data_IF_082625909303
#
_entry.id   IF_082625909303
#
_cell.length_a   1.000
_cell.length_b   1.000
_cell.length_c   1.000
_cell.angle_alpha   90.00
_cell.angle_beta   90.00
_cell.angle_gamma   90.00
#
_symmetry.space_group_name_H-M   'P 1'
#
loop_
_entity.id
_entity.type
_entity.pdbx_description
1 polymer ?
#
# COMPACT_ATOMS: atom_id res chain seq x y z
N UNK A 1 61.03 -18.57 -51.75
CA UNK A 1 60.30 -19.50 -50.50
C UNK A 1 60.54 -19.07 -49.14
N UNK A 2 61.73 -19.15 -48.14
CA UNK A 2 61.73 -19.29 -47.15
C UNK A 2 61.42 -17.71 -46.63
N UNK A 3 61.85 -16.67 -47.65
CA UNK A 3 61.89 -15.26 -46.97
C UNK A 3 60.11 -15.03 -47.09
N UNK A 4 59.80 -15.60 -47.89
CA UNK A 4 58.37 -15.76 -48.07
C UNK A 4 57.51 -16.14 -46.74
N UNK A 5 57.60 -17.37 -46.71
CA UNK A 5 56.51 -17.55 -45.23
C UNK A 5 57.58 -17.51 -44.34
N UNK A 6 58.42 -16.21 -44.24
CA UNK A 6 59.11 -15.87 -42.96
C UNK A 6 58.12 -14.37 -43.10
N UNK A 7 58.06 -13.60 -43.97
CA UNK A 7 57.08 -12.29 -43.83
C UNK A 7 55.49 -12.71 -44.15
N UNK A 8 55.03 -14.13 -44.48
CA UNK A 8 53.97 -14.47 -43.87
C UNK A 8 53.41 -14.98 -42.04
N UNK A 9 54.13 -15.50 -41.78
CA UNK A 9 54.25 -15.91 -40.44
C UNK A 9 54.55 -14.34 -39.49
N UNK A 10 55.21 -13.44 -39.82
CA UNK A 10 55.73 -12.08 -39.33
C UNK A 10 53.89 -11.41 -39.35
N UNK A 11 53.59 -11.19 -40.34
CA UNK A 11 51.96 -10.62 -41.21
C UNK A 11 50.84 -11.35 -39.69
N UNK A 12 51.10 -12.88 -39.99
CA UNK A 12 50.20 -13.36 -39.38
C UNK A 12 50.34 -13.07 -37.03
N UNK A 13 51.97 -13.07 -36.66
CA UNK A 13 52.03 -12.50 -35.51
C UNK A 13 51.88 -11.50 -35.35
N UNK A 14 52.03 -10.21 -35.79
CA UNK A 14 51.08 -8.90 -36.00
C UNK A 14 49.82 -8.52 -36.28
N UNK A 15 49.05 -9.36 -36.94
CA UNK A 15 47.60 -9.92 -37.01
C UNK A 15 47.10 -10.05 -35.71
N UNK A 16 47.61 -11.15 -34.97
CA UNK A 16 47.27 -11.68 -33.47
C UNK A 16 47.82 -10.72 -32.53
N UNK A 17 48.71 -9.81 -32.71
CA UNK A 17 49.12 -8.87 -31.60
C UNK A 17 48.18 -7.66 -31.68
N UNK A 18 48.07 -7.47 -33.02
CA UNK A 18 46.86 -6.20 -32.21
C UNK A 18 45.32 -7.03 -32.24
N UNK A 19 45.00 -7.97 -32.84
CA UNK A 19 43.54 -8.54 -31.90
C UNK A 19 43.83 -8.58 -30.29
N UNK A 20 45.11 -9.23 -30.08
CA UNK A 20 45.08 -8.93 -28.01
C UNK A 20 45.14 -7.88 -28.05
N UNK A 21 45.33 -6.52 -28.42
CA UNK A 21 45.73 -5.44 -27.50
C UNK A 21 43.81 -5.29 -27.54
N UNK A 22 43.57 -5.15 -29.10
CA UNK A 22 42.30 -4.88 -28.73
C UNK A 22 40.76 -5.78 -27.84
N UNK A 23 41.26 -6.68 -28.11
CA UNK A 23 41.20 -7.94 -26.80
C UNK A 23 41.27 -7.23 -25.31
N UNK A 24 42.53 -6.97 -24.79
CA UNK A 24 42.74 -6.49 -24.03
C UNK A 24 42.06 -4.89 -23.57
N UNK A 25 41.95 -3.81 -24.30
CA UNK A 25 41.50 -2.81 -24.46
C UNK A 25 39.58 -3.04 -24.14
N UNK A 26 38.89 -4.08 -24.68
CA UNK A 26 37.71 -4.69 -24.25
C UNK A 26 37.43 -5.01 -23.24
N UNK A 27 38.37 -5.24 -22.67
CA UNK A 27 38.22 -6.41 -21.63
C UNK A 27 38.75 -5.12 -20.36
N UNK A 28 39.52 -4.42 -20.60
CA UNK A 28 39.71 -2.97 -19.50
C UNK A 28 38.40 -2.35 -19.42
N UNK A 29 37.13 -1.81 -20.33
CA UNK A 29 36.25 -1.29 -20.27
C UNK A 29 35.28 -1.99 -19.88
N UNK A 30 34.96 -3.63 -20.22
CA UNK A 30 34.03 -4.07 -19.38
C UNK A 30 34.47 -4.30 -18.04
N UNK A 31 35.54 -4.34 -17.57
CA UNK A 31 35.76 -4.04 -15.96
C UNK A 31 35.30 -2.25 -15.66
N UNK A 32 35.87 -1.82 -16.42
CA UNK A 32 35.33 -0.52 -15.62
C UNK A 32 33.36 -0.26 -15.68
N UNK A 33 33.08 -0.76 -16.65
CA UNK A 33 31.58 -0.53 -16.82
C UNK A 33 30.82 -1.54 -15.86
N UNK A 34 31.55 -2.78 -15.32
CA UNK A 34 31.33 -4.04 -14.03
C UNK A 34 31.36 -2.75 -12.94
N UNK A 35 32.33 -2.17 -12.30
CA UNK A 35 32.58 -1.55 -11.07
C UNK A 35 31.53 -0.88 -11.04
N UNK A 36 31.30 -0.28 -12.24
CA UNK A 36 30.38 1.52 -12.52
C UNK A 36 28.82 0.71 -12.02
N UNK A 37 28.87 -0.12 -12.29
CA UNK A 37 27.18 -1.42 -12.23
C UNK A 37 27.24 -1.87 -10.69
N UNK A 38 28.13 -1.80 -10.27
CA UNK A 38 28.38 -2.23 -9.11
C UNK A 38 28.10 -1.36 -7.88
N UNK A 39 28.46 -0.62 -8.19
CA UNK A 39 28.27 0.82 -7.25
C UNK A 39 26.95 1.25 -7.47
N UNK A 40 26.66 1.49 -8.54
CA UNK A 40 25.01 1.71 -8.79
C UNK A 40 23.97 0.63 -7.89
N UNK A 41 24.48 -0.64 -8.23
CA UNK A 41 23.54 -1.70 -7.41
C UNK A 41 23.85 -1.43 -5.64
N UNK A 42 24.93 -1.17 -5.07
CA UNK A 42 25.25 -0.74 -4.13
C UNK A 42 24.31 0.45 -3.45
N UNK A 43 24.14 1.84 -4.13
CA UNK A 43 23.70 2.85 -4.28
C UNK A 43 21.66 2.53 -4.60
N UNK A 44 21.54 1.66 -4.97
CA UNK A 44 19.86 1.49 -4.96
C UNK A 44 19.68 0.68 -3.90
N UNK A 45 20.53 -0.10 -3.89
CA UNK A 45 20.20 -1.21 -2.24
C UNK A 45 20.17 -0.06 -1.13
N UNK A 46 20.63 0.92 -0.89
CA UNK A 46 21.19 1.34 0.09
C UNK A 46 19.68 2.11 0.10
N UNK A 47 19.56 2.96 -1.31
CA UNK A 47 17.85 3.72 -1.36
C UNK A 47 16.87 2.62 -0.91
N UNK A 48 16.93 1.93 -1.22
CA UNK A 48 15.68 0.74 -0.87
C UNK A 48 15.66 0.19 0.22
N UNK A 49 16.65 -0.05 0.95
CA UNK A 49 16.71 -0.12 2.52
C UNK A 49 16.21 1.42 3.62
N UNK A 50 16.92 2.33 2.69
CA UNK A 50 16.01 3.60 3.79
C UNK A 50 14.40 3.61 3.19
N UNK A 51 14.00 3.30 1.75
CA UNK A 51 12.90 3.35 1.74
C UNK A 51 11.70 2.94 2.60
N UNK A 52 12.57 1.68 2.72
CA UNK A 52 11.94 0.31 3.77
C UNK A 52 11.43 1.07 4.93
N UNK A 53 12.53 1.67 5.86
CA UNK A 53 12.14 2.19 7.36
C UNK A 53 11.26 3.06 6.95
N UNK A 54 11.52 4.22 5.82
CA UNK A 54 10.57 5.25 5.83
C UNK A 54 8.88 4.77 5.54
N UNK A 55 8.70 3.67 5.21
CA UNK A 55 7.61 3.01 4.46
C UNK A 55 7.07 2.43 6.01
N UNK A 56 7.95 1.59 6.53
CA UNK A 56 7.78 1.08 8.67
C UNK A 56 7.24 2.15 9.22
N UNK A 57 7.72 3.55 9.21
CA UNK A 57 7.04 4.44 10.05
C UNK A 57 6.33 5.04 10.00
N UNK A 58 6.06 5.34 8.52
CA UNK A 58 4.95 5.46 8.22
C UNK A 58 3.45 4.56 8.55
N UNK A 59 3.95 3.40 8.03
CA UNK A 59 2.71 2.40 8.45
C UNK A 59 2.46 2.32 10.27
N UNK A 60 3.67 2.39 11.22
CA UNK A 60 3.28 2.67 12.96
C UNK A 60 2.59 4.39 12.67
N UNK A 61 2.97 5.30 12.08
CA UNK A 61 1.80 6.41 12.52
C UNK A 61 0.50 6.20 11.91
N UNK A 62 0.49 5.94 10.98
CA UNK A 62 -0.85 5.69 10.35
C UNK A 62 -1.81 4.28 11.42
N UNK A 63 -1.17 3.66 12.11
CA UNK A 63 -1.89 2.75 12.91
C UNK A 63 -1.82 3.36 14.15
N UNK A 64 -1.19 3.86 15.05
CA UNK A 64 -1.40 5.09 15.84
C UNK A 64 -2.37 6.00 15.92
N UNK A 65 -2.68 6.44 14.32
CA UNK A 65 -3.79 7.65 13.93
C UNK A 65 -5.12 6.73 14.13
N UNK A 66 -4.26 6.07 13.01
CA UNK A 66 -6.11 5.17 13.62
C UNK A 66 -6.49 4.68 14.39
N UNK A 67 -5.98 4.14 15.44
CA UNK A 67 -6.32 4.00 17.13
C UNK A 67 -6.93 5.23 17.77
N UNK A 68 -6.14 6.54 17.64
CA UNK A 68 -6.37 7.29 18.23
C UNK A 68 -7.67 7.95 17.29
N UNK A 69 -8.50 7.49 16.01
CA UNK A 69 -9.36 8.27 15.71
C UNK A 69 -10.74 7.03 15.81
N UNK A 70 -10.22 5.61 16.14
CA UNK A 70 -11.46 5.05 16.72
C UNK A 70 -11.51 4.95 17.94
N UNK A 71 -9.98 5.94 19.08
CA UNK A 71 -10.54 6.69 20.83
C UNK A 71 -11.50 7.71 20.14
N UNK A 72 -11.25 8.46 19.62
CA UNK A 72 -12.41 9.65 19.25
C UNK A 72 -13.16 9.49 18.63
N UNK A 73 -13.83 8.33 17.48
CA UNK A 73 -14.78 8.20 17.11
C UNK A 73 -15.55 7.33 18.72
N UNK A 74 -15.28 6.79 19.22
CA UNK A 74 -15.62 6.11 20.42
C UNK A 74 -16.18 6.87 21.57
N UNK A 75 -15.28 7.70 22.04
CA UNK A 75 -15.52 9.08 22.90
C UNK A 75 -16.84 9.87 22.23
N UNK A 76 -17.04 10.36 20.86
CA UNK A 76 -18.02 11.07 20.12
C UNK A 76 -19.32 9.92 20.28
N UNK A 77 -19.08 8.53 20.39
CA UNK A 77 -19.99 7.58 20.54
C UNK A 77 -20.68 7.81 21.51
N UNK A 78 -19.75 7.81 22.50
CA UNK A 78 -20.24 7.84 24.07
C UNK A 78 -20.79 9.47 24.07
N UNK A 79 -20.69 10.40 23.70
CA UNK A 79 -20.98 11.89 23.43
C UNK A 79 -22.09 11.87 22.68
N UNK A 80 -22.36 10.95 21.53
CA UNK A 80 -23.27 10.62 20.98
C UNK A 80 -24.78 10.39 21.06
N UNK A 81 -24.88 10.27 22.56
CA UNK A 81 -25.93 10.28 23.39
C UNK A 81 -26.75 11.54 23.77
N UNK A 82 -25.94 12.93 22.78
CA UNK A 82 -26.46 13.93 22.77
C UNK A 82 -26.14 14.28 21.69
N UNK A 83 -27.40 14.46 20.76
CA UNK A 83 -27.98 15.79 20.29
C UNK A 83 -29.47 14.96 19.97
N UNK A 84 -30.34 14.66 21.19
CA UNK A 84 -31.68 14.28 20.92
C UNK A 84 -32.34 14.97 22.46
N UNK A 85 -33.46 16.04 21.91
CA UNK A 85 -34.42 16.35 22.62
C UNK A 85 -35.35 15.64 23.54
N UNK A 86 -34.65 14.18 23.79
CA UNK A 86 -35.54 13.61 24.55
C UNK A 86 -34.17 12.86 25.90
N UNK A 87 -33.62 13.96 26.26
CA UNK A 87 -32.49 13.48 27.30
C UNK A 87 -34.01 13.08 28.78
N UNK A 88 -34.08 12.45 29.21
CA UNK A 88 -34.73 12.59 30.51
C UNK A 88 -34.29 13.82 31.47
N UNK A 89 -32.91 14.19 31.36
CA UNK A 89 -32.88 15.41 31.96
C UNK A 89 -33.51 16.83 31.84
N UNK A 90 -33.29 16.76 30.12
CA UNK A 90 -34.16 17.98 29.51
C UNK A 90 -35.43 17.73 29.75
N UNK A 91 -36.08 16.65 29.49
CA UNK A 91 -37.63 16.73 29.88
C UNK A 91 -37.88 17.00 31.32
N UNK A 92 -37.01 16.87 32.27
CA UNK A 92 -37.52 17.03 33.61
C UNK A 92 -37.06 18.58 33.66
N UNK A 93 -36.06 19.35 33.11
CA UNK A 93 -36.08 20.90 32.96
C UNK A 93 -37.18 21.53 32.25
N UNK A 94 -37.90 20.57 30.92
CA UNK A 94 -38.97 21.06 30.26
C UNK A 94 -40.21 21.15 31.51
N UNK A 95 -40.34 19.98 32.26
CA UNK A 95 -41.23 19.72 33.12
C UNK A 95 -41.32 20.45 34.38
N UNK A 96 -39.94 20.65 34.96
CA UNK A 96 -39.90 21.82 35.78
C UNK A 96 -40.23 23.29 35.59
N UNK A 97 -39.61 23.77 34.57
CA UNK A 97 -40.38 24.99 33.85
C UNK A 97 -41.42 24.94 33.53
N UNK A 98 -42.32 23.95 32.96
CA UNK A 98 -43.57 24.09 32.58
C UNK A 98 -44.50 24.19 34.23
N UNK A 99 -43.80 23.03 34.97
CA UNK A 99 -44.55 22.96 36.15
C UNK A 99 -44.67 24.75 36.87
N UNK A 100 -43.43 25.02 37.32
CA UNK A 100 -43.50 26.70 37.76
C UNK A 100 -44.37 27.71 37.10
N UNK A 101 -44.40 27.35 35.39
CA UNK A 101 -45.35 28.52 34.57
C UNK A 101 -46.91 28.16 35.10
N UNK A 102 -47.04 26.98 35.40
CA UNK A 102 -48.27 26.52 36.31
C UNK A 102 -48.79 26.90 37.74
N UNK A 103 -47.63 26.85 38.23
CA UNK A 103 -47.60 27.14 39.56
C UNK A 103 -47.86 29.25 39.61
N UNK A 104 -47.02 29.63 38.96
CA UNK A 104 -47.27 31.10 38.54
C UNK A 104 -48.42 31.59 37.79
N UNK A 105 -49.28 30.62 36.93
CA UNK A 105 -50.91 30.97 36.48
C UNK A 105 -51.93 30.65 37.34
N UNK A 106 -51.70 29.60 38.40
CA UNK A 106 -52.76 29.30 39.26
C UNK A 106 -52.27 30.53 40.40
N UNK A 107 -51.53 31.04 40.74
CA UNK A 107 -51.47 32.18 41.93
C UNK A 107 -52.01 33.60 41.14
N UNK A 108 -51.48 33.67 39.87
CA UNK A 108 -52.41 34.99 38.97
C UNK A 108 -54.19 34.60 39.55
N UNK A 109 -54.96 33.16 39.00
CA UNK A 109 -55.77 32.85 39.02
C UNK A 109 -56.35 33.21 40.21
N UNK A 110 -55.63 33.14 41.22
CA UNK A 110 -56.03 33.45 43.20
C UNK A 110 -56.21 34.97 43.52
N UNK A 111 -55.30 35.61 42.61
CA UNK A 111 -55.20 37.04 42.94
C UNK A 111 -56.32 37.62 42.12
N UNK A 112 -56.81 37.31 40.56
CA UNK A 112 -57.94 37.49 40.06
C UNK A 112 -58.92 37.56 40.28
N UNK A 113 -59.07 36.11 41.57
CA UNK A 113 -60.42 35.82 42.15
C UNK A 113 -60.46 36.53 43.76
N UNK A 114 -59.26 37.07 44.06
CA UNK A 114 -59.49 37.91 45.38
C UNK A 114 -59.72 39.19 45.25
N UNK A 115 -59.15 39.83 43.45
CA UNK A 115 -59.62 41.02 42.85
C UNK A 115 -61.29 41.39 42.99
N UNK A 116 -62.23 40.30 42.26
CA UNK A 116 -63.15 40.02 42.08
C UNK A 116 -64.37 39.64 42.77
N UNK A 117 -63.78 39.33 44.27
CA UNK A 117 -64.66 39.69 45.27
C UNK A 117 -64.70 40.76 46.09
N UNK A 118 -63.20 41.15 46.08
CA UNK A 118 -63.36 42.96 46.27
C UNK A 118 -63.83 43.74 45.54
N UNK A 119 -63.88 43.33 44.65
CA UNK A 119 -64.67 44.51 43.41
C UNK A 119 -66.97 44.13 44.29
N UNK A 120 -66.53 42.71 44.25
CA UNK A 120 -68.17 42.81 44.56
C UNK A 120 -68.62 43.31 46.20
N UNK A 121 -67.67 42.88 47.24
CA UNK A 121 -67.69 43.33 48.48
C UNK A 121 -68.10 45.22 48.36
N UNK A 122 -67.41 46.21 47.48
CA UNK A 122 -67.46 47.44 47.14
C UNK A 122 -68.79 47.94 46.68
N UNK A 123 -69.10 46.91 45.39
CA UNK A 123 -70.21 47.33 44.96
C UNK A 123 -71.06 46.60 45.73
N UNK A 124 -71.48 45.94 46.89
CA UNK A 124 -72.34 45.69 47.71
C UNK A 124 -72.68 46.38 49.14
N UNK A 125 -71.32 46.81 49.47
CA UNK A 125 -70.64 48.43 50.25
C UNK A 125 -71.78 49.59 49.77
N UNK A 126 -71.16 50.28 48.47
CA UNK A 126 -72.30 50.98 47.65
C UNK A 126 -73.63 51.22 47.93
N UNK A 127 -74.11 49.97 47.18
CA UNK A 127 -75.75 49.45 46.98
C UNK A 127 -76.48 49.71 48.46
N UNK A 128 -75.80 49.26 49.58
CA UNK A 128 -75.63 49.32 50.80
C UNK A 128 -75.88 50.55 51.52
N UNK A 129 -75.30 51.91 51.01
CA UNK A 129 -75.24 53.29 51.29
C UNK A 129 -76.47 53.74 50.65
N UNK A 130 -77.24 53.39 49.54
CA UNK A 130 -78.20 53.79 48.88
C UNK A 130 -79.31 53.49 49.70
N UNK A 131 -79.48 52.82 51.01
CA UNK A 131 -80.77 52.68 51.50
C UNK A 131 -80.82 53.19 52.88
N UNK A 132 -81.03 54.67 52.81
CA UNK A 132 -81.40 55.14 53.59
C UNK A 132 -82.76 55.90 53.06
N UNK A 133 -83.91 55.10 53.59
CA UNK A 133 -85.60 55.66 53.26
C UNK A 133 -85.97 55.23 51.49
N UNK A 134 -86.62 54.53 52.03
CA UNK A 134 -87.52 53.54 51.33
C UNK A 134 -87.98 51.98 51.85
N UNK A 135 -89.64 52.52 52.81
CA UNK A 135 -89.94 51.67 53.21
C UNK A 135 -90.85 50.64 52.15
N UNK A 136 -91.28 49.77 52.92
CA UNK A 136 -92.16 48.48 52.23
C UNK A 136 -91.93 47.44 51.38
N UNK A 137 -91.99 46.34 52.20
CA UNK A 137 -92.13 44.65 51.64
C UNK A 137 -92.52 44.56 50.40
N UNK A 138 -92.23 43.48 49.59
CA UNK A 138 -92.82 42.36 49.17
C UNK A 138 -92.13 41.33 48.54
N UNK A 139 -91.90 40.34 49.03
CA UNK A 139 -92.30 39.00 48.34
C UNK A 139 -91.41 38.47 46.59
N UNK A 140 -90.59 38.20 46.31
CA UNK A 140 -89.70 37.29 45.36
C UNK A 140 -88.96 35.98 45.70
N UNK A 141 -89.23 35.11 45.84
CA UNK A 141 -88.72 34.03 45.79
C UNK A 141 -88.02 33.59 44.60
N UNK A 142 -86.69 32.97 44.77
CA UNK A 142 -86.16 31.98 43.58
C UNK A 142 -85.44 32.64 42.46
N UNK A 143 -84.42 32.65 42.03
CA UNK A 143 -83.52 31.91 41.27
C UNK A 143 -81.88 31.86 41.62
N UNK A 144 -80.78 31.01 40.98
CA UNK A 144 -79.88 30.53 41.81
C UNK A 144 -79.24 31.90 40.88
N UNK A 145 -77.65 32.00 41.50
CA UNK A 145 -76.82 31.09 41.90
C UNK A 145 -76.02 30.81 42.67
N UNK A 146 -76.18 30.32 43.68
CA UNK A 146 -74.50 29.89 44.34
C UNK A 146 -74.19 28.62 43.69
N UNK A 147 -73.33 29.08 42.62
CA UNK A 147 -72.41 28.68 42.14
C UNK A 147 -71.76 28.71 42.73
N UNK A 148 -70.70 27.82 43.22
CA UNK A 148 -69.30 27.71 43.85
C UNK A 148 -67.97 28.40 43.60
N UNK A 149 -67.84 29.12 45.04
CA UNK A 149 -66.98 30.20 45.54
C UNK A 149 -65.58 29.08 45.59
N UNK A 150 -65.13 28.95 44.20
CA UNK A 150 -64.10 28.06 43.83
C UNK A 150 -63.38 29.06 42.77
N UNK A 151 -61.96 29.32 42.86
CA UNK A 151 -61.20 30.08 41.74
C UNK A 151 -61.17 29.04 40.69
N UNK A 152 -61.64 27.92 40.39
CA UNK A 152 -62.03 27.40 39.13
C UNK A 152 -63.02 27.53 38.52
N UNK A 153 -63.92 28.33 38.80
CA UNK A 153 -65.52 28.33 38.01
C UNK A 153 -65.62 29.76 37.78
N UNK A 154 -64.90 30.48 37.99
CA UNK A 154 -65.17 32.51 37.63
C UNK A 154 -65.54 32.16 35.95
N UNK A 155 -66.42 32.50 35.48
CA UNK A 155 -67.02 32.56 33.98
C UNK A 155 -66.30 34.22 33.39
N UNK A 156 -65.95 33.75 32.16
CA UNK A 156 -65.57 34.44 31.60
C UNK A 156 -66.07 35.80 30.90
N UNK A 157 -65.89 37.05 31.47
CA UNK A 157 -66.66 38.31 31.85
C UNK A 157 -67.16 38.62 32.65
N UNK A 158 -67.56 38.21 34.01
CA UNK A 158 -68.16 38.06 35.52
C UNK A 158 -67.36 39.18 35.86
N UNK A 159 -65.73 39.49 36.26
CA UNK A 159 -64.91 40.39 36.36
C UNK A 159 -65.41 42.01 36.14
N UNK A 160 -65.11 41.46 34.16
CA UNK A 160 -65.71 43.13 33.18
C UNK A 160 -67.08 43.28 33.82
N UNK A 161 -68.25 42.42 33.85
CA UNK A 161 -69.49 43.09 34.39
C UNK A 161 -69.88 43.57 35.87
N UNK A 162 -68.67 42.84 37.24
CA UNK A 162 -68.64 43.80 38.10
C UNK A 162 -68.00 45.32 38.37
N UNK A 163 -66.71 45.14 37.19
CA UNK A 163 -66.36 46.29 37.24
C UNK A 163 -67.21 47.29 36.21
N UNK A 164 -68.09 46.74 35.37
CA UNK A 164 -69.18 47.57 34.15
C UNK A 164 -70.11 48.46 35.57
N UNK A 165 -70.60 47.33 36.32
CA UNK A 165 -71.60 47.36 37.85
C UNK A 165 -70.79 48.44 38.80
N UNK A 166 -69.74 48.39 39.15
CA UNK A 166 -68.90 49.18 39.68
C UNK A 166 -68.58 50.40 39.01
N UNK A 167 -68.18 50.81 37.74
CA UNK A 167 -67.99 51.60 37.30
C UNK A 167 -69.56 52.49 37.37
N UNK A 168 -70.21 51.98 36.97
CA UNK A 168 -72.08 52.26 36.79
C UNK A 168 -72.31 53.16 38.37
N UNK A 169 -72.40 52.71 39.53
CA UNK A 169 -72.55 53.14 41.15
C UNK A 169 -71.31 54.32 41.08
N UNK A 170 -70.28 53.93 40.98
CA UNK A 170 -69.19 55.34 40.88
C UNK A 170 -69.38 56.47 40.16
N UNK A 171 -70.04 56.25 38.43
CA UNK A 171 -70.31 56.96 38.23
C UNK A 171 -71.86 58.30 38.10
N UNK A 172 -72.03 57.61 39.09
CA UNK A 172 -73.21 57.81 39.95
C UNK A 172 -73.04 58.88 40.54
N UNK A 173 -72.24 58.46 41.62
CA UNK A 173 -70.94 59.45 42.64
C UNK A 173 -70.33 60.51 41.99
N UNK A 174 -69.91 60.18 40.36
CA UNK A 174 -69.22 61.41 39.97
C UNK A 174 -69.65 62.12 39.00
N UNK A 175 -71.38 62.30 38.85
CA UNK A 175 -71.99 63.21 38.54
C UNK A 175 -72.92 64.36 39.68
N UNK A 176 -72.04 63.53 40.54
CA UNK A 176 -71.82 64.58 41.47
C UNK A 176 -70.84 65.30 42.30
N UNK A 177 -69.87 65.06 41.58
CA UNK A 177 -68.40 65.35 42.00
C UNK A 177 -67.39 66.03 40.57
N UNK A 178 -67.54 67.03 39.91
CA UNK A 178 -67.00 67.64 38.91
C UNK A 178 -66.25 68.77 39.77
N UNK A 179 -65.31 68.12 40.09
CA UNK A 179 -64.19 68.71 40.84
C UNK A 179 -63.06 68.46 40.51
N UNK A 180 -62.21 68.70 39.06
CA UNK A 180 -61.65 69.02 38.86
C UNK A 180 -59.90 69.13 39.80
N UNK A 181 -59.27 68.45 39.61
CA UNK A 181 -58.05 68.48 40.76
C UNK A 181 -56.97 67.20 40.34
N UNK A 182 -56.84 67.01 39.02
CA UNK A 182 -55.61 66.40 39.04
C UNK A 182 -54.74 66.24 37.46
N UNK A 183 -54.42 67.15 37.24
CA UNK A 183 -54.11 67.42 35.80
C UNK A 183 -52.76 67.21 36.01
N UNK A 184 -52.19 67.84 36.88
CA UNK A 184 -50.74 67.66 37.07
C UNK A 184 -50.00 66.50 37.71
N UNK A 185 -50.38 65.46 38.28
CA UNK A 185 -49.95 63.85 38.49
C UNK A 185 -50.33 63.12 37.74
N UNK A 186 -51.04 63.58 36.88
CA UNK A 186 -51.67 62.39 35.54
C UNK A 186 -50.82 62.73 34.31
N UNK A 187 -50.05 63.69 34.38
CA UNK A 187 -49.16 64.35 33.18
C UNK A 187 -47.71 63.81 34.00
N UNK A 188 -47.26 63.75 34.83
CA UNK A 188 -46.33 63.68 35.59
C UNK A 188 -45.95 62.21 35.60
N UNK A 189 -47.45 61.20 35.32
CA UNK A 189 -47.27 59.96 35.37
C UNK A 189 -47.23 59.37 33.72
N UNK A 190 -47.98 60.06 33.32
CA UNK A 190 -47.45 59.61 31.59
C UNK A 190 -46.24 59.70 31.05
N UNK A 191 -45.72 61.23 31.65
CA UNK A 191 -44.25 61.45 31.41
C UNK A 191 -43.59 59.96 31.75
N UNK A 192 -44.01 59.84 32.75
CA UNK A 192 -42.87 58.78 33.58
C UNK A 192 -42.67 57.60 32.85
N UNK A 193 -44.03 57.21 32.30
CA UNK A 193 -44.59 56.17 31.40
C UNK A 193 -44.19 56.33 30.28
N UNK A 194 -43.86 57.32 29.36
CA UNK A 194 -43.12 57.68 28.32
C UNK A 194 -41.48 57.45 28.55
N UNK A 195 -41.05 57.92 29.42
CA UNK A 195 -39.81 57.64 30.02
C UNK A 195 -39.23 56.24 29.93
N UNK A 196 -40.77 55.33 30.58
CA UNK A 196 -40.23 54.07 30.80
C UNK A 196 -40.09 53.36 29.85
N UNK A 197 -41.01 53.61 28.56
CA UNK A 197 -41.62 52.75 27.40
C UNK A 197 -40.24 53.21 26.49
N UNK A 198 -39.96 54.74 26.34
CA UNK A 198 -38.38 55.21 25.85
C UNK A 198 -37.38 54.43 26.31
N UNK A 199 -36.94 54.20 27.55
CA UNK A 199 -35.60 53.15 27.96
C UNK A 199 -36.23 51.94 27.54
N UNK A 200 -37.50 51.34 27.16
CA UNK A 200 -37.58 50.08 26.93
C UNK A 200 -37.38 49.56 25.98
N UNK A 201 -37.88 50.78 24.48
CA UNK A 201 -37.44 50.76 23.67
C UNK A 201 -35.82 50.83 23.03
N UNK A 202 -34.78 51.78 24.02
CA UNK A 202 -33.59 51.73 23.94
C UNK A 202 -32.90 50.88 24.14
N UNK A 203 -33.67 49.43 25.23
CA UNK A 203 -32.61 48.46 25.59
C UNK A 203 -33.18 47.29 24.76
N UNK A 204 -34.62 47.28 24.16
CA UNK A 204 -34.74 46.35 22.83
C UNK A 204 -33.87 46.80 21.22
N UNK A 205 -33.72 48.09 21.30
CA UNK A 205 -32.96 48.74 19.93
C UNK A 205 -31.12 47.82 20.54
N UNK A 206 -30.72 47.80 21.90
CA UNK A 206 -29.65 47.47 22.51
C UNK A 206 -29.68 45.86 21.84
N UNK A 207 -30.17 45.35 22.53
CA UNK A 207 -30.54 43.97 22.15
C UNK A 207 -30.11 43.56 20.61
N UNK A 208 -31.03 44.43 20.29
CA UNK A 208 -31.04 43.98 18.67
C UNK A 208 -29.83 44.09 17.89
N UNK A 209 -29.21 45.14 18.41
CA UNK A 209 -27.53 45.70 17.80
C UNK A 209 -26.50 44.40 18.34
N UNK A 210 -26.91 44.19 19.61
CA UNK A 210 -25.74 43.05 20.02
C UNK A 210 -26.20 41.56 19.55
N UNK A 211 -27.47 41.69 19.30
CA UNK A 211 -27.71 40.34 18.16
C UNK A 211 -27.25 40.51 16.40
N UNK A 212 -27.76 41.26 15.92
CA UNK A 212 -26.85 41.67 14.87
C UNK A 212 -25.04 41.47 14.85
N UNK A 213 -24.84 42.26 15.78
CA UNK A 213 -23.36 42.05 15.78
C UNK A 213 -22.84 40.19 16.32
N UNK A 214 -23.44 39.46 17.48
CA UNK A 214 -23.32 38.70 17.27
C UNK A 214 -23.80 37.30 15.63
N UNK A 215 -24.79 37.58 15.15
CA UNK A 215 -24.83 36.94 13.86
C UNK A 215 -23.60 37.42 13.02
N UNK A 216 -23.43 38.23 12.73
CA UNK A 216 -22.39 39.53 11.77
C UNK A 216 -21.18 38.67 12.32
N UNK A 217 -20.50 38.75 13.66
CA UNK A 217 -19.49 37.99 13.66
C UNK A 217 -19.22 35.99 13.63
N UNK A 218 -20.69 35.46 13.98
CA UNK A 218 -20.71 34.22 13.81
C UNK A 218 -20.70 33.95 12.35
N UNK A 219 -20.88 35.23 11.12
CA UNK A 219 -20.96 34.77 9.69
C UNK A 219 -19.44 34.94 9.36
N UNK A 220 -18.44 35.77 10.00
CA UNK A 220 -17.48 36.22 9.62
C UNK A 220 -16.58 34.84 9.78
N UNK A 221 -17.10 34.23 11.23
CA UNK A 221 -16.34 32.51 11.58
C UNK A 221 -16.96 31.24 10.27
N UNK A 222 -18.01 31.67 9.73
CA UNK A 222 -18.11 30.71 8.80
C UNK A 222 -17.66 31.01 7.36
N UNK A 223 -17.36 32.16 7.17
CA UNK A 223 -16.58 32.24 6.15
C UNK A 223 -15.12 31.92 6.54
N UNK A 224 -14.43 32.20 7.79
CA UNK A 224 -13.39 31.64 8.01
C UNK A 224 -13.08 30.56 8.18
N UNK A 225 -13.67 29.80 8.34
CA UNK A 225 -14.17 27.85 8.01
C UNK A 225 -14.26 27.63 7.07
N UNK A 226 -15.22 28.51 6.50
CA UNK A 226 -15.18 27.92 5.09
C UNK A 226 -13.68 28.04 3.85
N UNK A 227 -13.41 29.08 4.16
CA UNK A 227 -12.05 29.14 3.33
C UNK A 227 -11.02 28.22 4.11
N UNK A 228 -10.88 28.02 4.92
CA UNK A 228 -9.85 26.85 5.96
C UNK A 228 -10.00 25.47 5.33
N UNK A 229 -10.86 25.06 5.26
CA UNK A 229 -12.27 23.57 4.52
C UNK A 229 -11.51 23.82 2.75
N UNK A 230 -11.83 24.69 2.43
CA UNK A 230 -11.18 25.40 0.96
C UNK A 230 -9.72 25.20 0.82
N UNK A 231 -8.79 25.41 1.80
CA UNK A 231 -7.22 25.19 1.50
C UNK A 231 -7.02 23.88 1.83
N UNK A 232 -7.74 23.04 3.12
CA UNK A 232 -7.61 22.01 3.28
C UNK A 232 -8.08 21.16 1.96
N UNK A 233 -8.82 21.28 1.51
CA UNK A 233 -9.32 20.94 -0.20
C UNK A 233 -8.49 20.14 -0.94
N UNK A 234 -7.90 21.53 -1.29
CA UNK A 234 -6.87 21.64 -1.64
C UNK A 234 -5.68 20.87 -1.53
N UNK A 235 -4.90 21.10 -0.39
CA UNK A 235 -3.55 20.41 0.15
C UNK A 235 -4.14 18.57 -0.39
N UNK A 236 -5.65 18.41 0.44
CA UNK A 236 -6.05 17.02 0.05
C UNK A 236 -5.91 16.04 -1.43
N UNK A 237 -6.26 17.59 -2.02
CA UNK A 237 -6.38 16.92 -3.50
C UNK A 237 -4.84 16.60 -4.39
N UNK A 238 -4.33 17.68 -4.20
CA UNK A 238 -2.64 17.67 -4.67
C UNK A 238 -2.00 16.10 -3.84
N UNK A 239 -2.37 16.16 -2.44
CA UNK A 239 -1.52 15.48 -1.81
C UNK A 239 -1.85 13.79 -2.47
N UNK A 240 -3.15 13.51 -3.26
CA UNK A 240 -4.14 12.35 -3.51
C UNK A 240 -3.18 12.56 -4.94
N UNK A 241 -3.26 13.19 -5.69
CA UNK A 241 -2.75 14.00 -6.86
C UNK A 241 -1.36 13.00 -6.95
N UNK A 242 -0.39 13.21 -5.90
CA UNK A 242 1.01 12.98 -5.83
C UNK A 242 0.84 11.68 -5.04
N UNK A 243 0.06 11.49 -4.19
CA UNK A 243 -0.14 9.39 -4.10
C UNK A 243 -0.02 8.73 -4.99
N UNK A 244 -1.83 8.94 -5.94
CA UNK A 244 -1.49 8.49 -7.57
C UNK A 244 -0.63 8.47 -8.23
N UNK A 245 -0.11 9.36 -8.65
CA UNK A 245 1.85 9.65 -9.30
C UNK A 245 2.66 8.31 -8.53
N UNK A 246 2.75 8.54 -7.13
CA UNK A 246 3.64 7.77 -7.01
C UNK A 246 3.58 6.23 -6.92
N UNK A 247 2.32 5.73 -6.78
CA UNK A 247 1.26 4.68 -7.18
C UNK A 247 1.31 3.91 -8.51
N UNK A 248 1.31 4.66 -9.40
CA UNK A 248 1.51 4.30 -10.72
C UNK A 248 3.25 4.13 -11.07
N UNK A 249 4.17 5.09 -10.18
CA UNK A 249 5.40 4.80 -10.58
C UNK A 249 6.21 3.80 -9.91
N UNK A 250 4.84 2.89 -9.14
CA UNK A 250 5.09 1.74 -8.07
C UNK A 250 5.07 0.70 -9.19
N UNK A 251 3.82 0.75 -9.40
CA UNK A 251 3.33 -0.17 -10.84
C UNK A 251 3.81 -0.07 -11.57
N UNK A 252 4.05 1.29 -12.54
CA UNK A 252 5.29 0.87 -13.55
C UNK A 252 6.88 0.58 -13.63
N UNK A 253 7.13 0.65 -11.93
CA UNK A 253 8.24 0.26 -11.58
C UNK A 253 8.51 -1.52 -11.85
N UNK A 254 8.79 -1.74 -12.79
CA UNK A 254 9.52 -3.10 -13.63
C UNK A 254 10.31 -3.83 -12.44
N UNK A 255 10.85 -3.08 -11.88
CA UNK A 255 12.03 -3.76 -11.24
C UNK A 255 11.54 -5.57 -10.62
N UNK A 256 10.38 -6.05 -10.24
CA UNK A 256 10.42 -7.17 -10.41
C UNK A 256 10.70 -7.96 -11.63
N UNK A 257 9.84 -7.41 -12.64
CA UNK A 257 9.62 -7.87 -13.84
C UNK A 257 11.57 -8.08 -14.74
N UNK A 258 12.17 -6.95 -14.47
CA UNK A 258 13.39 -6.77 -14.59
C UNK A 258 14.70 -7.69 -13.92
N UNK A 259 14.11 -7.90 -12.77
CA UNK A 259 14.94 -8.71 -12.04
C UNK A 259 14.66 -9.83 -12.34
N UNK A 260 13.68 -10.42 -12.28
CA UNK A 260 13.01 -11.82 -12.96
C UNK A 260 13.37 -11.94 -14.35
N UNK A 261 13.84 -11.05 -15.37
CA UNK A 261 14.71 -11.35 -16.49
C UNK A 261 16.00 -11.90 -16.02
N UNK A 262 16.34 -10.99 -15.06
CA UNK A 262 17.96 -10.76 -15.01
C UNK A 262 18.30 -11.89 -14.21
N UNK A 263 17.49 -12.98 -13.31
CA UNK A 263 17.41 -14.34 -12.89
C UNK A 263 17.64 -15.11 -14.05
N UNK A 264 16.31 -15.18 -14.72
CA UNK A 264 16.18 -16.22 -15.81
C UNK A 264 17.50 -15.96 -16.82
N UNK A 265 17.87 -15.08 -17.14
CA UNK A 265 19.18 -14.92 -18.07
C UNK A 265 20.68 -15.16 -17.17
N UNK A 266 20.54 -15.26 -16.16
CA UNK A 266 21.59 -15.69 -15.21
C UNK A 266 21.62 -17.47 -15.29
N UNK A 267 20.54 -17.54 -14.99
CA UNK A 267 20.15 -19.42 -14.64
C UNK A 267 20.34 -19.99 -16.28
N UNK A 268 20.19 -19.37 -17.60
CA UNK A 268 20.80 -19.50 -18.61
C UNK A 268 21.69 -19.65 -18.82
N UNK A 269 23.04 -18.85 -18.75
CA UNK A 269 24.21 -18.72 -18.62
C UNK A 269 24.81 -19.54 -17.77
N UNK A 270 24.25 -20.47 -16.63
CA UNK A 270 24.41 -20.97 -15.57
C UNK A 270 24.21 -22.54 -16.15
N UNK A 271 23.15 -22.73 -17.51
CA UNK A 271 22.71 -23.69 -17.53
C UNK A 271 23.73 -23.97 -18.75
N UNK A 272 23.99 -22.91 -19.49
CA UNK A 272 24.95 -23.50 -20.83
C UNK A 272 26.28 -23.21 -20.03
N UNK A 273 26.91 -23.17 -19.32
CA UNK A 273 28.32 -23.18 -18.53
C UNK A 273 28.31 -24.53 -18.41
N UNK A 274 27.28 -25.28 -17.57
CA UNK A 274 27.40 -27.08 -16.68
C UNK A 274 26.96 -27.60 -18.44
N UNK A 275 26.57 -27.42 -19.37
CA UNK A 275 26.86 -27.76 -20.66
C UNK A 275 28.00 -27.76 -21.25
N UNK A 276 28.66 -26.94 -21.09
CA UNK A 276 30.34 -26.72 -21.79
C UNK A 276 30.91 -27.57 -20.86
N UNK A 277 30.87 -27.79 -19.65
CA UNK A 277 31.54 -28.00 -18.54
C UNK A 277 31.67 -29.93 -18.61
N UNK A 278 30.49 -29.98 -18.97
CA UNK A 278 30.18 -31.72 -19.32
C UNK A 278 31.25 -31.91 -20.67
N UNK A 279 30.65 -31.65 -21.50
CA UNK A 279 31.70 -31.40 -22.76
C UNK A 279 33.16 -31.75 -22.55
N UNK A 280 33.46 -30.63 -22.22
CA UNK A 280 35.09 -30.85 -21.11
C UNK A 280 35.34 -32.06 -20.73
N UNK A 281 34.43 -32.33 -19.20
CA UNK A 281 34.53 -33.83 -19.02
C UNK A 281 34.88 -34.96 -20.23
N UNK A 282 33.72 -34.82 -20.33
CA UNK A 282 33.99 -36.30 -21.80
C UNK A 282 35.21 -36.04 -22.61
N UNK A 283 35.67 -34.99 -23.01
CA UNK A 283 36.54 -34.70 -24.13
C UNK A 283 38.10 -35.07 -23.21
N UNK A 284 38.15 -34.78 -21.96
CA UNK A 284 39.31 -35.40 -21.16
C UNK A 284 39.17 -36.89 -21.24
N UNK A 285 38.09 -37.96 -20.59
CA UNK A 285 37.78 -38.55 -20.42
C UNK A 285 38.52 -39.09 -21.92
N UNK A 286 37.88 -38.96 -23.19
CA UNK A 286 38.36 -39.38 -24.42
C UNK A 286 40.12 -39.59 -24.62
N UNK A 287 40.69 -38.20 -24.21
CA UNK A 287 42.43 -38.05 -24.37
C UNK A 287 42.84 -39.27 -23.62
N UNK A 288 42.32 -39.30 -22.48
CA UNK A 288 42.75 -40.24 -21.40
C UNK A 288 42.36 -41.87 -22.05
N UNK A 289 41.49 -41.98 -22.60
CA UNK A 289 41.46 -43.77 -23.21
C UNK A 289 42.45 -43.57 -24.17
N UNK A 290 42.46 -42.43 -25.42
CA UNK A 290 43.24 -42.35 -26.33
C UNK A 290 44.69 -42.53 -25.71
N UNK A 291 45.27 -42.04 -24.85
CA UNK A 291 46.51 -42.25 -24.42
C UNK A 291 46.80 -43.49 -23.90
N UNK A 292 46.14 -44.03 -23.03
CA UNK A 292 45.77 -45.57 -22.67
C UNK A 292 46.01 -46.36 -23.58
N UNK A 293 45.16 -46.45 -25.24
CA UNK A 293 45.67 -46.99 -26.29
C UNK A 293 46.83 -46.74 -26.80
N UNK A 294 47.27 -45.69 -27.25
CA UNK A 294 48.41 -45.05 -27.42
C UNK A 294 49.65 -46.10 -27.10
N UNK A 295 49.44 -46.23 -25.53
CA UNK A 295 50.55 -46.78 -24.73
C UNK A 295 50.73 -48.19 -25.31
N UNK A 296 49.33 -48.76 -25.09
CA UNK A 296 49.55 -50.09 -24.98
C UNK A 296 49.62 -50.49 -26.88
N UNK A 297 49.41 -49.83 -27.64
CA UNK A 297 49.75 -50.02 -29.16
C UNK A 297 51.56 -49.27 -29.06
N UNK A 298 52.15 -48.82 -28.49
CA UNK A 298 53.69 -48.58 -28.52
C UNK A 298 54.32 -49.79 -27.52
N UNK A 299 53.28 -50.56 -26.66
CA UNK A 299 54.25 -51.76 -25.56
C UNK A 299 54.19 -52.86 -26.48
N UNK A 300 52.79 -52.81 -27.34
CA UNK A 300 52.92 -54.06 -28.54
C UNK A 300 53.60 -54.05 -29.56
N UNK A 301 53.76 -52.55 -30.12
CA UNK A 301 55.48 -52.56 -31.29
C UNK A 301 56.54 -52.43 -30.56
N UNK A 302 56.95 -52.54 -29.51
CA UNK A 302 57.99 -52.59 -28.60
C UNK A 302 58.35 -54.40 -28.16
N UNK A 303 57.06 -54.75 -28.69
CA UNK A 303 57.31 -56.15 -27.83
C UNK A 303 57.40 -57.04 -29.31
N UNK A 304 56.85 -56.80 -30.26
CA UNK A 304 57.13 -57.17 -31.30
C UNK A 304 58.88 -57.05 -32.13
N UNK A 305 59.31 -56.34 -32.08
CA UNK A 305 60.60 -55.10 -32.22
C UNK A 305 61.29 -56.44 -31.70
N UNK A 306 61.15 -56.34 -30.42
CA UNK A 306 62.23 -57.82 -29.74
C UNK A 306 62.27 -58.79 -30.02
N UNK A 307 60.83 -59.35 -30.28
CA UNK A 307 60.36 -60.86 -31.36
C UNK A 307 61.95 -61.09 -32.55
N UNK A 308 61.76 -59.81 -32.84
CA UNK A 308 62.12 -59.86 -34.03
C UNK A 308 63.63 -60.04 -34.37
N UNK A 309 64.04 -58.95 -33.15
CA UNK A 309 65.25 -58.70 -33.02
C UNK A 309 66.23 -60.23 -32.53
N UNK A 310 65.12 -60.57 -31.51
CA UNK A 310 65.98 -62.35 -30.95
C UNK A 310 65.80 -63.36 -32.29
N UNK A 311 64.62 -63.41 -33.01
CA UNK A 311 64.71 -64.05 -34.28
C UNK A 311 65.71 -63.71 -35.31
N UNK A 312 66.34 -62.84 -35.07
CA UNK A 312 67.44 -62.03 -35.73
C UNK A 312 68.66 -62.84 -36.01
N UNK A 313 68.59 -62.56 -34.20
CA UNK A 313 70.29 -63.37 -33.59
C UNK A 313 70.13 -64.65 -33.71
N UNK A 314 69.35 -65.47 -33.84
CA UNK A 314 69.25 -66.90 -34.03
C UNK A 314 68.97 -67.37 -35.44
N UNK A 315 68.57 -66.49 -36.02
CA UNK A 315 68.88 -66.99 -38.03
C UNK A 315 70.28 -66.61 -37.95
N UNK A 316 71.29 -65.42 -37.66
CA UNK A 316 72.61 -65.03 -37.66
C UNK A 316 73.33 -66.36 -36.84
N UNK A 317 73.17 -66.83 -35.74
CA UNK A 317 73.89 -68.15 -35.26
C UNK A 317 73.65 -69.67 -36.40
N UNK A 318 72.44 -69.37 -36.89
CA UNK A 318 72.32 -70.47 -37.77
C UNK A 318 73.41 -70.95 -39.51
N UNK A 319 73.15 -69.69 -39.26
CA UNK A 319 74.36 -68.80 -40.67
C UNK A 319 75.79 -69.64 -40.51
N UNK A 320 76.09 -68.88 -39.55
CA UNK A 320 77.28 -69.23 -38.97
C UNK A 320 77.84 -70.30 -38.52
N UNK A 321 76.45 -70.93 -37.87
CA UNK A 321 77.18 -72.67 -37.68
C UNK A 321 77.07 -73.16 -39.40
N UNK A 322 76.36 -72.53 -39.99
CA UNK A 322 75.91 -73.62 -41.37
C UNK A 322 77.54 -72.94 -42.13
N UNK A 323 77.91 -72.27 -42.05
CA UNK A 323 79.38 -71.91 -42.64
C UNK A 323 80.69 -72.40 -41.95
N UNK A 324 80.19 -72.61 -40.69
CA UNK A 324 81.49 -73.14 -39.81
C UNK A 324 81.58 -75.00 -40.17
N UNK A 325 80.17 -75.64 -40.59
CA UNK A 325 80.20 -76.99 -40.85
C UNK A 325 80.33 -77.50 -42.20
N UNK A 326 79.91 -75.95 -43.08
CA UNK A 326 80.06 -75.96 -44.76
C UNK A 326 81.96 -75.84 -44.57
N UNK A 327 82.63 -74.81 -44.25
CA UNK A 327 84.09 -74.85 -44.21
C UNK A 327 85.04 -76.41 -43.43
N UNK A 328 83.83 -76.93 -42.58
CA UNK A 328 84.57 -78.07 -42.09
C UNK A 328 84.93 -79.29 -42.94
N UNK A 329 83.46 -79.54 -43.43
CA UNK A 329 83.40 -80.14 -44.80
C UNK A 329 84.96 -80.10 -45.57
N UNK A 330 84.61 -78.98 -46.34
CA UNK A 330 85.80 -78.35 -47.33
C UNK A 330 87.19 -78.81 -46.62
N UNK A 331 86.92 -78.68 -45.08
CA UNK A 331 88.61 -78.55 -44.92
C UNK A 331 88.89 -80.51 -44.81
N UNK A 332 88.07 -81.28 -44.55
CA UNK A 332 88.37 -82.88 -44.89
C UNK A 332 88.72 -83.32 -46.19
N UNK A 333 88.68 -82.86 -47.23
CA UNK A 333 89.37 -83.28 -48.07
C UNK A 333 90.74 -82.79 -48.61
N UNK A 334 91.36 -83.91 -49.04
CA UNK A 334 92.75 -83.54 -49.49
C UNK A 334 93.10 -83.21 -50.51
N UNK A 335 94.49 -82.64 -51.44
CA UNK A 335 94.53 -82.28 -52.32
C UNK A 335 95.20 -83.36 -53.36
N UNK A 336 95.08 -84.01 -54.73
CA UNK A 336 95.82 -84.20 -55.69
C UNK A 336 95.31 -84.52 -57.34
N UNK A 337 95.74 -84.02 -57.70
CA UNK A 337 95.62 -83.85 -59.26
C UNK A 337 94.45 -84.86 -59.82
N UNK A 338 94.08 -83.94 -61.25
CA UNK A 338 94.23 -83.87 -62.52
C UNK A 338 93.98 -85.20 -63.06
N UNK A 339 92.81 -85.53 -64.30
CA UNK A 339 92.75 -86.18 -65.03
C UNK A 339 91.99 -87.49 -65.08
N UNK A 340 90.74 -87.29 -66.36
CA UNK A 340 91.07 -89.13 -66.92
C UNK A 340 89.38 -89.29 -66.92
N UNK A 341 88.62 -88.77 -68.02
CA UNK A 341 87.83 -90.04 -68.78
C UNK A 341 87.35 -90.88 -68.26
N UNK A 342 85.63 -91.34 -69.29
CA UNK A 342 84.85 -92.08 -69.21
C UNK A 342 84.58 -92.75 -68.28
N UNK A 343 83.07 -92.90 -68.45
CA UNK A 343 81.77 -93.80 -69.11
C UNK A 343 81.15 -94.93 -68.32
N UNK A 344 80.03 -94.42 -69.00
CA UNK A 344 78.94 -95.46 -68.28
C UNK A 344 77.26 -95.08 -67.57
N UNK A 345 76.81 -94.73 -68.41
CA UNK A 345 75.34 -94.86 -68.81
C UNK A 345 74.50 -96.59 -67.95
N UNK A 346 74.02 -96.73 -67.38
CA UNK A 346 72.25 -96.69 -67.78
C UNK A 346 71.00 -96.62 -66.93
N UNK A 347 70.24 -95.41 -66.83
CA UNK A 347 69.05 -95.82 -67.38
C UNK A 347 68.39 -97.04 -66.22
N UNK A 348 67.42 -96.44 -65.77
CA UNK A 348 65.55 -96.14 -65.90
C UNK A 348 64.98 -95.83 -64.61
N UNK A 349 63.67 -94.56 -65.58
CA UNK A 349 62.18 -94.86 -64.97
C UNK A 349 62.23 -94.02 -63.60
N UNK A 350 61.65 -92.40 -63.40
CA UNK A 350 60.43 -92.32 -63.61
C UNK A 350 59.65 -92.17 -62.58
N UNK A 351 58.76 -90.66 -61.97
CA UNK A 351 57.74 -90.52 -61.93
C UNK A 351 57.72 -89.15 -62.11
N UNK A 352 56.84 -88.31 -63.22
CA UNK A 352 56.06 -87.12 -63.01
C UNK A 352 55.11 -87.22 -62.28
N UNK A 353 54.05 -85.93 -62.60
CA UNK A 353 53.01 -85.55 -62.50
C UNK A 353 52.88 -85.01 -60.31
N UNK A 354 52.91 -83.63 -60.16
CA UNK A 354 51.68 -82.65 -60.60
C UNK A 354 51.66 -81.28 -60.26
N UNK A 355 51.24 -80.56 -61.06
CA UNK A 355 50.73 -78.76 -60.22
C UNK A 355 49.86 -78.93 -59.39
N UNK A 356 50.07 -77.75 -59.44
CA UNK A 356 49.14 -77.75 -58.07
C UNK A 356 48.93 -75.48 -57.17
N UNK A 357 48.67 -74.69 -58.28
CA UNK A 357 48.23 -73.84 -57.54
C UNK A 357 47.96 -73.47 -56.11
N UNK A 358 48.47 -72.47 -55.74
CA UNK A 358 47.68 -71.37 -54.98
C UNK A 358 48.00 -69.89 -54.47
N UNK A 359 47.98 -68.86 -55.37
CA UNK A 359 47.74 -67.59 -54.87
C UNK A 359 46.66 -67.60 -53.39
N UNK A 360 47.12 -67.01 -52.39
CA UNK A 360 46.28 -67.00 -51.21
C UNK A 360 46.69 -65.03 -51.07
N UNK A 361 45.56 -64.48 -51.25
CA UNK A 361 45.07 -63.57 -50.90
C UNK A 361 45.81 -62.26 -49.87
N UNK A 362 45.91 -61.00 -50.05
CA UNK A 362 45.09 -59.87 -50.29
C UNK A 362 43.77 -59.46 -49.74
N UNK A 363 43.73 -58.99 -48.70
CA UNK A 363 43.25 -58.22 -47.87
C UNK A 363 43.57 -57.12 -47.42
N UNK A 364 43.29 -55.84 -47.66
CA UNK A 364 43.42 -54.89 -46.81
C UNK A 364 42.05 -54.05 -47.82
N UNK A 365 40.76 -54.08 -47.45
CA UNK A 365 40.06 -52.80 -47.37
C UNK A 365 39.28 -52.27 -46.70
N UNK A 366 39.70 -51.28 -46.46
CA UNK A 366 39.35 -49.83 -45.60
C UNK A 366 37.53 -49.84 -45.27
N UNK A 367 37.05 -49.50 -44.05
CA UNK A 367 35.93 -48.93 -43.79
C UNK A 367 36.26 -48.34 -42.68
#
# INVERSE_FOLDING_TARGET
MLSERKQELERRVNAMLEENEQLQNTVEELRERTLVLEKQCHDKDLQLRQSQLELQEVRVSHRQLSARLEELTEERSLQGFSPNPHSLLCEIEQSMEQEELEQEREQLRLQLWEAYCQVRSICSQLRGNDITDSALSTDSSMDESSETLSAKDVPMGSLPASLVELRRLTQNLLDGNESTGSRRSDEEVLEEQVRKLSEELRDLRELYEQEQEKTRNSQEEALQLHNQVALLSVEVSSSREENERLRAMAEVHEPNEQLQSAIRDRDEAIAKKKAVEMELAKCKIDIMSLNSQLLDAIQQKLNLSQQLEAWQDDMHRVIDQQLMDKHQEEWKDPPFSFSGSRGGAPSRRAHRLSDGDKRLFSFFKKN
#
